data_IF_670212360639
#
_entry.id   IF_670212360639
#
_cell.length_a   1.000
_cell.length_b   1.000
_cell.length_c   1.000
_cell.angle_alpha   90.00
_cell.angle_beta   90.00
_cell.angle_gamma   90.00
#
_symmetry.space_group_name_H-M   'P 1'
#
loop_
_entity.id
_entity.type
_entity.pdbx_description
1 polymer ?
#
# COMPACT_ATOMS: atom_id res chain seq x y z
N UNK A 1 -26.25 -7.20 11.34
CA UNK A 1 -25.20 -6.81 10.34
C UNK A 1 -24.99 -5.30 10.98
N UNK A 2 -24.21 -5.53 12.28
CA UNK A 2 -24.05 -4.31 12.87
C UNK A 2 -22.62 -3.14 12.17
N UNK A 3 -22.02 -3.81 11.36
CA UNK A 3 -20.87 -2.45 10.33
C UNK A 3 -22.22 -1.64 9.53
N UNK A 4 -23.37 -2.43 8.89
CA UNK A 4 -24.33 -1.46 8.09
C UNK A 4 -24.58 -0.35 9.06
N UNK A 5 -25.27 -0.60 9.99
CA UNK A 5 -26.41 -0.22 10.85
C UNK A 5 -25.41 0.99 11.82
N UNK A 6 -24.02 0.62 11.90
CA UNK A 6 -23.41 2.24 12.36
C UNK A 6 -22.10 2.65 11.39
N UNK A 7 -22.37 2.46 10.15
CA UNK A 7 -21.82 3.08 8.92
C UNK A 7 -20.02 3.41 9.21
N UNK A 8 -19.59 1.70 9.72
CA UNK A 8 -18.03 1.72 10.10
C UNK A 8 -17.13 0.74 9.71
N UNK A 9 -16.08 0.77 9.05
CA UNK A 9 -15.48 -0.43 8.52
C UNK A 9 -15.08 -1.42 9.47
N UNK A 10 -15.57 -2.42 9.58
CA UNK A 10 -14.98 -3.19 10.32
C UNK A 10 -14.41 -4.75 9.64
N UNK A 11 -12.73 -4.56 10.41
CA UNK A 11 -12.10 -5.59 9.96
C UNK A 11 -11.86 -6.86 10.97
N UNK A 12 -12.13 -7.88 10.29
CA UNK A 12 -12.08 -9.02 10.62
C UNK A 12 -11.04 -9.73 10.60
N UNK A 13 -9.86 -10.50 11.24
CA UNK A 13 -8.95 -11.19 11.11
C UNK A 13 -9.52 -12.72 10.72
N UNK A 14 -9.37 -13.37 10.36
CA UNK A 14 -9.45 -14.78 10.08
C UNK A 14 -7.69 -15.84 9.40
N UNK A 15 -8.09 -17.02 10.44
CA UNK A 15 -7.01 -18.06 10.36
C UNK A 15 -7.23 -18.93 9.03
N UNK A 16 -6.23 -18.98 8.16
CA UNK A 16 -6.47 -20.00 7.16
C UNK A 16 -6.50 -21.39 7.92
N UNK A 17 -7.12 -22.03 7.01
CA UNK A 17 -6.64 -23.71 7.14
C UNK A 17 -5.64 -24.13 6.72
N UNK A 18 -4.91 -25.29 7.36
CA UNK A 18 -3.78 -25.79 7.37
C UNK A 18 -3.80 -26.50 6.24
N UNK A 19 -4.61 -26.80 5.08
CA UNK A 19 -5.22 -27.50 4.01
C UNK A 19 -4.14 -26.20 2.78
N UNK A 20 -4.23 -25.36 2.99
CA UNK A 20 -2.99 -24.46 2.29
C UNK A 20 -1.47 -24.79 1.32
N UNK A 21 -1.19 -25.36 3.24
CA UNK A 21 0.21 -25.85 3.02
C UNK A 21 0.11 -27.23 2.13
N UNK A 22 -0.94 -27.59 2.20
CA UNK A 22 -0.80 -29.33 1.65
C UNK A 22 -1.12 -29.18 0.35
N UNK A 23 -1.61 -28.19 -0.27
CA UNK A 23 -1.56 -28.24 -1.87
C UNK A 23 -0.18 -27.97 -2.66
N UNK A 24 -0.27 -29.31 -3.07
CA UNK A 24 1.45 -29.73 -3.99
C UNK A 24 1.97 -28.52 -5.04
N UNK A 25 1.46 -27.63 -4.97
CA UNK A 25 1.37 -26.31 -5.92
C UNK A 25 1.42 -25.02 -5.51
N UNK A 26 1.08 -24.19 -6.13
CA UNK A 26 1.23 -22.40 -5.68
C UNK A 26 0.58 -22.44 -3.75
N UNK A 27 1.41 -22.04 -2.79
CA UNK A 27 0.95 -21.90 -1.57
C UNK A 27 -0.01 -20.29 -1.64
N UNK A 28 0.32 -20.03 -2.38
CA UNK A 28 -0.59 -18.63 -2.30
C UNK A 28 -2.36 -18.60 -1.47
N UNK A 29 -2.89 -17.96 -0.78
CA UNK A 29 -4.41 -18.36 -0.25
C UNK A 29 -5.22 -18.05 -1.43
N UNK A 30 -6.66 -18.52 -1.07
CA UNK A 30 -7.75 -18.82 -1.90
C UNK A 30 -8.70 -18.39 -1.51
N UNK A 31 -10.07 -18.22 -2.04
CA UNK A 31 -11.26 -18.12 -1.32
C UNK A 31 -11.55 -19.33 -0.75
N UNK A 32 -11.31 -20.60 -1.10
CA UNK A 32 -11.83 -22.25 -0.97
C UNK A 32 -11.03 -21.97 0.59
N UNK A 33 -9.83 -21.78 0.76
CA UNK A 33 -9.54 -21.53 2.38
C UNK A 33 -9.81 -21.12 3.73
N UNK A 34 -10.94 -20.12 2.94
CA UNK A 34 -11.83 -19.73 4.27
C UNK A 34 -13.14 -20.77 3.96
N UNK A 35 -13.24 -21.62 3.58
CA UNK A 35 -14.40 -22.49 3.23
C UNK A 35 -14.73 -22.78 4.47
N UNK A 36 -13.58 -23.18 5.62
CA UNK A 36 -13.93 -23.78 6.78
C UNK A 36 -14.34 -22.82 7.84
N UNK A 37 -14.29 -21.34 7.30
CA UNK A 37 -15.09 -19.99 8.40
C UNK A 37 -16.28 -20.00 8.06
N UNK A 38 -17.05 -20.86 7.23
CA UNK A 38 -18.38 -20.89 6.95
C UNK A 38 -18.92 -19.47 6.30
N UNK A 39 -19.87 -18.34 7.20
CA UNK A 39 -20.69 -17.45 6.31
C UNK A 39 -19.64 -16.35 5.91
N UNK A 40 -18.48 -16.51 6.30
CA UNK A 40 -18.10 -14.98 6.72
C UNK A 40 -17.12 -15.06 5.05
N UNK A 41 -16.72 -15.66 3.68
CA UNK A 41 -16.70 -15.54 2.26
C UNK A 41 -17.52 -15.23 1.64
N UNK A 42 -19.02 -15.25 2.44
CA UNK A 42 -20.36 -14.93 1.63
C UNK A 42 -20.77 -13.57 2.11
N UNK A 43 -20.94 -13.28 3.19
CA UNK A 43 -21.01 -12.20 3.79
C UNK A 43 -19.67 -10.91 3.38
N UNK A 44 -18.56 -11.16 3.71
CA UNK A 44 -18.11 -10.18 3.76
C UNK A 44 -17.79 -9.26 2.37
N UNK A 45 -17.53 -7.53 2.12
CA UNK A 45 -17.42 -6.78 1.43
C UNK A 45 -16.75 -6.87 0.57
N UNK A 46 -15.18 -7.15 1.49
CA UNK A 46 -13.93 -7.20 0.49
C UNK A 46 -12.87 -8.55 1.94
N UNK A 47 -12.45 -9.47 0.64
CA UNK A 47 -11.38 -10.41 1.52
C UNK A 47 -10.51 -9.51 1.05
N UNK A 48 -9.09 -9.75 1.88
CA UNK A 48 -7.90 -9.43 1.58
C UNK A 48 -7.18 -11.00 2.01
N UNK A 49 -6.28 -11.45 1.34
CA UNK A 49 -4.72 -12.02 2.30
C UNK A 49 -3.57 -11.76 1.80
N UNK A 50 -2.79 -12.07 3.07
CA UNK A 50 -1.57 -11.67 2.83
C UNK A 50 -0.58 -13.02 2.77
N UNK A 51 0.19 -12.56 1.36
CA UNK A 51 1.48 -14.02 1.11
C UNK A 51 2.75 -13.08 1.24
N UNK A 52 3.44 -14.09 1.80
CA UNK A 52 4.92 -13.89 2.09
C UNK A 52 5.52 -15.00 1.16
N UNK A 53 6.21 -15.03 -0.05
CA UNK A 53 6.98 -16.23 -0.84
C UNK A 53 8.35 -16.59 -0.02
N UNK A 54 8.95 -15.82 0.44
CA UNK A 54 9.94 -15.46 1.86
C UNK A 54 9.70 -16.81 2.80
N UNK A 55 8.21 -16.86 3.56
CA UNK A 55 7.89 -17.87 4.03
C UNK A 55 7.95 -18.86 3.89
N UNK A 56 8.04 -19.56 2.57
CA UNK A 56 8.12 -20.54 1.99
C UNK A 56 8.91 -21.16 1.00
N UNK A 57 10.39 -20.09 1.29
CA UNK A 57 11.46 -20.58 1.00
C UNK A 57 11.48 -20.37 -0.78
N UNK A 58 10.62 -19.82 -0.95
CA UNK A 58 10.62 -19.23 -2.58
C UNK A 58 11.01 -17.68 -2.74
N UNK A 59 12.33 -17.64 -3.38
CA UNK A 59 13.02 -16.96 -3.64
C UNK A 59 13.06 -15.83 -4.98
N UNK A 60 12.99 -16.23 -5.50
CA UNK A 60 12.86 -16.26 -7.04
C UNK A 60 11.16 -16.39 -7.78
N UNK A 61 10.93 -15.48 -8.75
CA UNK A 61 9.43 -15.78 -8.96
C UNK A 61 9.32 -16.67 -10.01
N UNK A 62 8.62 -17.03 -11.09
CA UNK A 62 8.63 -17.09 -12.51
C UNK A 62 9.09 -16.50 -13.63
N UNK A 63 9.50 -15.36 -13.28
CA UNK A 63 10.24 -14.16 -14.49
C UNK A 63 11.45 -14.13 -14.08
N UNK A 64 12.30 -14.75 -12.69
CA UNK A 64 13.41 -14.83 -12.29
C UNK A 64 13.57 -13.18 -11.34
N UNK A 65 12.91 -12.52 -10.90
CA UNK A 65 12.62 -11.29 -10.19
C UNK A 65 12.75 -12.51 -8.45
N UNK A 66 13.63 -11.45 -7.74
CA UNK A 66 13.83 -11.66 -6.52
C UNK A 66 12.96 -11.22 -5.71
N UNK A 67 12.26 -11.95 -4.84
CA UNK A 67 11.04 -12.00 -3.92
C UNK A 67 10.66 -11.68 -2.78
N UNK A 68 13.29 -11.51 -1.64
CA UNK A 68 12.96 -11.32 -0.92
C UNK A 68 12.52 -9.88 -0.50
N UNK A 69 11.72 -10.01 0.95
CA UNK A 69 10.94 -9.39 1.67
C UNK A 69 9.66 -8.82 1.08
N UNK A 70 9.63 -9.02 -0.26
CA UNK A 70 8.45 -9.47 -1.11
C UNK A 70 6.77 -9.55 0.14
N UNK A 71 6.19 -9.13 0.11
CA UNK A 71 4.58 -9.39 1.00
C UNK A 71 3.56 -8.46 0.31
N UNK A 72 2.75 -9.99 -0.50
CA UNK A 72 1.31 -9.32 -1.65
C UNK A 72 0.25 -9.28 -0.65
N UNK A 73 -0.35 -8.17 -0.91
CA UNK A 73 -1.95 -8.03 -0.63
C UNK A 73 -2.83 -8.68 -1.87
N UNK A 74 -3.43 -9.77 -1.48
CA UNK A 74 -4.00 -10.15 -2.75
C UNK A 74 -5.45 -9.83 -2.24
N UNK A 75 -6.12 -8.82 -3.07
CA UNK A 75 -7.68 -8.55 -2.90
C UNK A 75 -8.42 -9.39 -3.98
N UNK A 76 -8.77 -10.66 -2.83
CA UNK A 76 -9.27 -12.12 -3.77
C UNK A 76 -10.72 -11.75 -3.47
N UNK A 77 -11.62 -10.62 -2.77
CA UNK A 77 -12.98 -10.60 -3.30
C UNK A 77 -13.49 -9.06 -3.10
N UNK A 78 -14.06 -7.83 -3.97
CA UNK A 78 -13.89 -6.66 -3.98
C UNK A 78 -15.45 -6.83 -4.32
N UNK A 79 -16.83 -5.93 -3.70
CA UNK A 79 -18.08 -6.58 -4.53
C UNK A 79 -18.06 -5.04 -5.14
N UNK A 80 -17.36 -4.03 -4.57
CA UNK A 80 -17.72 -2.87 -5.55
C UNK A 80 -16.11 -2.40 -6.18
N UNK A 81 -15.61 -3.06 -6.57
CA UNK A 81 -14.02 -2.98 -7.07
C UNK A 81 -12.96 -4.01 -7.87
N UNK A 82 -12.36 -3.66 -8.45
CA UNK A 82 -11.50 -4.41 -9.23
C UNK A 82 -10.84 -5.41 -8.34
N UNK A 83 -10.10 -6.60 -8.13
CA UNK A 83 -9.81 -7.52 -7.82
C UNK A 83 -8.08 -7.36 -7.98
N UNK A 84 -7.14 -7.00 -7.15
CA UNK A 84 -5.62 -6.43 -7.46
C UNK A 84 -4.58 -6.85 -6.38
N UNK A 85 -3.05 -7.28 -6.62
CA UNK A 85 -2.25 -7.77 -5.59
C UNK A 85 -1.54 -6.52 -5.89
N UNK A 86 -1.33 -6.15 -4.42
CA UNK A 86 -0.78 -4.81 -4.03
C UNK A 86 0.82 -5.11 -3.46
N UNK A 87 1.77 -5.24 -3.96
CA UNK A 87 3.00 -5.46 -3.45
C UNK A 87 3.79 -4.46 -1.99
N UNK A 88 3.88 -5.34 -1.04
CA UNK A 88 4.37 -4.02 -0.32
C UNK A 88 5.88 -5.23 0.26
N UNK A 89 6.81 -4.14 1.15
CA UNK A 89 7.70 -4.97 1.80
C UNK A 89 7.53 -5.40 3.23
N UNK A 90 8.27 -6.44 3.80
CA UNK A 90 7.43 -6.20 5.46
C UNK A 90 8.97 -6.74 6.36
N UNK A 91 9.22 -5.81 6.84
CA UNK A 91 10.25 -5.64 7.47
C UNK A 91 10.02 -6.17 8.92
N UNK A 92 10.42 -7.41 8.66
CA UNK A 92 10.45 -8.49 10.50
C UNK A 92 10.51 -8.35 11.14
N UNK A 93 11.92 -7.06 11.49
CA UNK A 93 12.34 -6.49 13.08
C UNK A 93 11.44 -5.99 13.37
N UNK A 94 10.77 -4.90 12.90
CA UNK A 94 9.36 -4.25 13.44
C UNK A 94 8.16 -4.84 13.06
N UNK A 95 8.09 -5.68 12.21
CA UNK A 95 6.28 -5.89 12.28
C UNK A 95 5.61 -5.51 11.67
N UNK A 96 6.01 -4.37 10.90
CA UNK A 96 5.79 -3.68 9.98
C UNK A 96 5.82 -3.63 8.09
N UNK A 97 4.44 -3.27 7.47
CA UNK A 97 4.59 -3.39 6.14
C UNK A 97 4.84 -1.60 5.65
N UNK A 98 5.64 -1.67 4.98
CA UNK A 98 6.24 -0.84 4.33
C UNK A 98 5.74 -0.51 2.25
N UNK A 99 5.84 0.52 2.25
CA UNK A 99 5.11 0.71 -0.07
C UNK A 99 6.67 0.23 -0.84
N UNK A 100 6.46 -1.31 -1.50
CA UNK A 100 7.17 -1.42 -2.28
C UNK A 100 8.57 -0.45 -2.99
N UNK A 101 7.95 0.31 -3.49
CA UNK A 101 8.59 1.56 -3.68
C UNK A 101 9.36 2.61 -2.73
N UNK A 102 9.41 2.51 -1.47
CA UNK A 102 10.30 3.17 -0.88
C UNK A 102 11.72 2.88 -0.84
N UNK A 103 12.08 3.75 -2.33
CA UNK A 103 12.99 4.66 -2.56
C UNK A 103 12.36 5.66 -2.61
N UNK A 104 11.06 6.56 -2.31
CA UNK A 104 10.76 7.54 -2.76
C UNK A 104 10.41 8.36 -1.36
N UNK A 105 10.93 8.76 -0.41
CA UNK A 105 10.89 9.66 0.25
C UNK A 105 10.72 10.82 -0.60
N UNK A 106 10.36 11.15 -1.92
CA UNK A 106 9.85 12.31 -2.65
C UNK A 106 8.45 13.05 -2.87
N UNK A 107 7.73 12.66 -2.58
CA UNK A 107 6.32 13.13 -2.24
C UNK A 107 5.71 13.73 -1.15
N UNK A 108 6.40 13.57 -0.13
CA UNK A 108 5.98 14.31 0.82
C UNK A 108 7.25 15.34 1.84
N UNK A 109 7.22 16.58 0.69
CA UNK A 109 7.42 17.90 1.82
C UNK A 109 9.03 17.95 2.05
N UNK A 110 9.71 17.44 0.39
CA UNK A 110 10.75 18.16 0.25
C UNK A 110 10.85 19.76 0.16
N UNK A 111 10.82 20.62 1.05
CA UNK A 111 10.76 21.54 1.13
C UNK A 111 12.42 22.03 -0.10
N UNK A 112 12.53 22.71 -0.81
CA UNK A 112 13.56 23.60 -1.33
C UNK A 112 14.21 23.86 -0.68
N UNK A 113 15.97 24.07 -0.31
CA UNK A 113 16.28 25.21 0.29
C UNK A 113 16.74 25.88 -0.87
N UNK A 114 16.23 27.14 -0.78
CA UNK A 114 16.83 28.14 -1.94
C UNK A 114 18.08 28.48 -2.44
N UNK A 115 18.74 28.54 -3.07
CA UNK A 115 19.27 29.09 -3.53
C UNK A 115 20.05 28.80 -5.26
N UNK A 116 19.29 29.74 -5.98
CA UNK A 116 20.37 29.87 -7.52
C UNK A 116 20.30 28.98 -8.95
N UNK A 117 19.26 29.47 -9.48
CA UNK A 117 19.18 29.72 -11.33
C UNK A 117 19.93 28.68 -11.80
N UNK A 118 19.34 27.80 -13.13
CA UNK A 118 19.31 27.92 -14.54
C UNK A 118 18.20 27.09 -14.73
N UNK A 119 17.08 28.26 -15.82
CA UNK A 119 16.19 27.68 -17.02
C UNK A 119 16.68 26.50 -17.56
N UNK A 120 15.71 25.69 -17.61
CA UNK A 120 15.22 24.96 -18.89
C UNK A 120 13.65 24.58 -18.89
N UNK A 121 12.66 25.26 -19.33
CA UNK A 121 11.27 25.06 -19.22
C UNK A 121 10.53 23.72 -19.65
N UNK A 122 9.49 22.92 -19.59
CA UNK A 122 8.45 22.68 -20.44
C UNK A 122 7.33 21.54 -19.40
N UNK A 123 6.04 22.09 -19.24
CA UNK A 123 4.77 21.20 -19.45
C UNK A 123 4.07 21.05 -18.86
N UNK A 124 3.83 21.69 -17.36
CA UNK A 124 2.41 21.72 -16.71
C UNK A 124 2.58 23.04 -15.85
N UNK A 125 1.96 23.84 -16.21
CA UNK A 125 2.49 25.57 -15.87
C UNK A 125 1.82 25.14 -14.42
N UNK A 126 2.19 25.22 -13.29
CA UNK A 126 1.71 25.92 -11.89
C UNK A 126 2.28 27.17 -11.99
N UNK A 127 0.96 28.38 -11.70
CA UNK A 127 2.66 29.91 -11.63
C UNK A 127 2.10 29.83 -9.78
N UNK A 128 2.80 30.07 -9.50
CA UNK A 128 3.02 29.98 -8.02
C UNK A 128 3.03 31.56 -8.07
N UNK A 129 2.42 32.22 -7.87
CA UNK A 129 2.21 34.41 -7.47
C UNK A 129 3.08 34.03 -6.11
N UNK A 130 3.48 34.48 -5.56
CA UNK A 130 4.13 34.96 -4.29
C UNK A 130 3.71 36.06 -3.71
N UNK A 131 3.35 36.08 -2.16
CA UNK A 131 2.36 36.56 -1.41
C UNK A 131 2.91 38.35 -1.72
N UNK A 132 1.82 39.21 -1.25
CA UNK A 132 2.47 41.19 -1.73
C UNK A 132 3.31 41.70 -0.64
N UNK A 133 3.79 40.66 0.51
CA UNK A 133 4.83 40.77 2.00
C UNK A 133 5.99 40.53 1.25
N UNK A 134 6.89 40.15 0.21
CA UNK A 134 7.62 39.77 -0.73
C UNK A 134 8.27 40.84 -1.20
N UNK A 135 7.50 41.68 -1.86
CA UNK A 135 7.57 43.24 -2.09
C UNK A 135 7.65 44.17 -1.22
N UNK A 136 7.53 43.99 0.35
CA UNK A 136 7.45 45.23 1.24
C UNK A 136 9.05 45.40 1.49
N UNK A 137 9.38 46.59 1.45
CA UNK A 137 10.93 47.46 1.88
C UNK A 137 10.69 47.17 2.85
N UNK A 138 12.03 46.96 4.05
CA UNK A 138 12.35 46.32 5.60
C UNK A 138 12.04 47.36 6.28
N UNK A 139 11.27 48.72 6.14
CA UNK A 139 11.27 49.05 6.73
C UNK A 139 9.44 49.50 7.01
N UNK A 140 8.85 48.72 6.49
CA UNK A 140 6.88 48.79 6.78
C UNK A 140 6.64 47.34 7.87
N UNK A 141 7.67 47.08 8.00
CA UNK A 141 7.43 45.81 9.33
C UNK A 141 7.17 46.30 10.49
N UNK A 142 6.12 45.66 11.01
CA UNK A 142 5.51 45.50 12.17
C UNK A 142 6.18 44.87 13.16
N UNK A 143 7.08 45.31 14.50
CA UNK A 143 8.08 45.20 14.94
C UNK A 143 7.93 43.32 15.22
#
# INVERSE_FOLDING_TARGET
MIAKELNVPVIALSQLSRAVETRGGDKRPQLSDLRESGAIEQDADMVMFIYRPEYYEITEDADGNSTVGLTEIIVAKHRNGALENIPLRFQSRFGRFVDWDQNGFSDFGSFPAENGDSEEYNAHTTVIKGSRMNDMPSDDLPF
#
